data_IF_991192488892
#
_entry.id   IF_991192488892
#
_cell.length_a   1.000
_cell.length_b   1.000
_cell.length_c   1.000
_cell.angle_alpha   90.00
_cell.angle_beta   90.00
_cell.angle_gamma   90.00
#
_symmetry.space_group_name_H-M   'P 1'
#
loop_
_entity.id
_entity.type
_entity.pdbx_description
1 polymer ?
#
# COMPACT_ATOMS: atom_id res chain seq x y z
N UNK A 1 -18.38 -7.97 -10.55
CA UNK A 1 -17.18 -7.61 -10.53
C UNK A 1 -16.69 -6.01 -10.18
N UNK A 2 -16.62 -5.74 -9.51
CA UNK A 2 -16.16 -3.75 -9.19
C UNK A 2 -15.03 -3.07 -10.06
N UNK A 3 -13.73 -4.48 -10.36
CA UNK A 3 -12.56 -3.83 -10.74
C UNK A 3 -12.47 -4.28 -12.27
N UNK A 4 -13.46 -4.86 -12.68
CA UNK A 4 -13.18 -5.82 -14.11
C UNK A 4 -12.75 -4.41 -15.42
N UNK A 5 -11.52 -4.95 -15.78
CA UNK A 5 -10.97 -4.26 -16.90
C UNK A 5 -10.26 -3.29 -16.69
N UNK A 6 -9.98 -3.04 -15.22
CA UNK A 6 -9.42 -1.97 -14.36
C UNK A 6 -7.92 -2.39 -14.48
N UNK A 7 -6.64 -1.36 -14.01
CA UNK A 7 -5.18 -2.16 -14.32
C UNK A 7 -4.94 -1.78 -13.08
N UNK A 8 -3.95 -2.63 -12.32
CA UNK A 8 -3.72 -1.83 -10.69
C UNK A 8 -2.36 -2.53 -10.30
N UNK A 9 -1.63 -1.70 -10.08
CA UNK A 9 -0.15 -1.57 -9.46
C UNK A 9 -0.03 -1.40 -8.18
N UNK A 10 0.25 -2.90 -7.22
CA UNK A 10 0.54 -2.68 -6.13
C UNK A 10 1.48 -2.86 -5.37
N UNK A 11 2.25 -2.29 -4.90
CA UNK A 11 3.92 -2.11 -4.23
C UNK A 11 3.91 -3.32 -3.00
N UNK A 12 4.92 -3.79 -2.60
CA UNK A 12 5.20 -4.54 -1.24
C UNK A 12 4.05 -5.89 -1.39
N UNK A 13 3.88 -5.92 -2.42
CA UNK A 13 2.79 -7.10 -2.70
C UNK A 13 2.54 -8.55 -2.93
N UNK A 14 3.49 -9.21 -2.28
CA UNK A 14 4.27 -10.69 -2.44
C UNK A 14 3.60 -11.19 -1.29
N UNK A 15 3.05 -10.24 0.11
CA UNK A 15 2.84 -10.94 1.16
C UNK A 15 2.07 -9.91 2.17
N UNK A 16 1.44 -10.07 3.17
CA UNK A 16 0.64 -9.31 3.87
C UNK A 16 -0.20 -8.31 3.37
N UNK A 17 -0.48 -7.48 3.69
CA UNK A 17 -1.82 -6.42 3.55
C UNK A 17 -1.86 -6.56 1.71
N UNK A 18 -0.08 -5.96 1.43
CA UNK A 18 -0.32 -6.07 -0.07
C UNK A 18 -0.86 -7.04 -0.94
N UNK A 19 -0.34 -8.28 -0.46
CA UNK A 19 -0.62 -9.32 -1.06
C UNK A 19 -2.69 -9.82 -0.89
N UNK A 20 -2.91 -9.67 0.50
CA UNK A 20 -4.65 -9.16 0.71
C UNK A 20 -5.01 -8.38 -0.54
N UNK A 21 -4.84 -7.17 -0.95
CA UNK A 21 -5.17 -6.17 -1.40
C UNK A 21 -5.31 -6.81 -2.92
N UNK A 22 -3.64 -7.84 -3.02
CA UNK A 22 -4.13 -8.16 -4.97
C UNK A 22 -5.15 -9.20 -4.91
N UNK A 23 -5.31 -10.30 -3.96
CA UNK A 23 -5.82 -11.23 -4.14
C UNK A 23 -7.46 -10.40 -4.31
N UNK A 24 -8.49 -9.66 -3.52
CA UNK A 24 -9.34 -8.83 -3.49
C UNK A 24 -9.40 -8.36 -4.90
N UNK A 25 -8.31 -7.63 -5.50
CA UNK A 25 -8.56 -6.97 -6.59
C UNK A 25 -8.44 -8.01 -7.87
N UNK A 26 -7.85 -9.55 -7.85
CA UNK A 26 -7.95 -10.22 -8.54
C UNK A 26 -9.48 -11.08 -8.73
N UNK A 27 -9.73 -10.86 -7.47
CA UNK A 27 -11.37 -11.76 -7.29
C UNK A 27 -12.56 -10.34 -7.36
N UNK A 28 -12.24 -9.45 -7.75
CA UNK A 28 -12.74 -8.67 -8.58
C UNK A 28 -12.48 -7.89 -9.93
N UNK A 29 -11.72 -8.95 -10.33
CA UNK A 29 -11.59 -8.85 -12.04
C UNK A 29 -10.48 -7.77 -12.67
N UNK A 30 -9.61 -7.33 -11.01
CA UNK A 30 -8.42 -6.33 -12.10
C UNK A 30 -7.80 -7.18 -13.15
N UNK A 31 -6.70 -6.20 -14.21
CA UNK A 31 -5.29 -6.44 -14.27
C UNK A 31 -4.44 -6.50 -13.27
N UNK A 32 -3.57 -7.02 -12.73
CA UNK A 32 -2.42 -6.78 -11.63
C UNK A 32 -1.32 -6.55 -12.43
N UNK A 33 -0.34 -5.65 -11.82
CA UNK A 33 0.97 -5.59 -11.31
C UNK A 33 1.41 -5.56 -10.17
N UNK A 34 1.81 -6.90 -9.33
CA UNK A 34 2.63 -7.90 -8.38
C UNK A 34 4.42 -6.71 -8.73
N UNK A 35 4.53 -5.76 -7.70
CA UNK A 35 5.87 -4.93 -7.42
C UNK A 35 6.40 -5.48 -5.92
N UNK A 36 8.02 -6.28 -5.53
CA UNK A 36 8.57 -6.50 -4.39
C UNK A 36 9.74 -6.18 -4.61
N UNK A 37 10.68 -6.41 -3.64
CA UNK A 37 12.33 -6.57 -4.00
C UNK A 37 12.85 -7.51 -4.35
N UNK A 38 11.77 -8.68 -4.14
CA UNK A 38 12.67 -10.10 -4.16
C UNK A 38 12.43 -10.72 -5.55
N UNK A 39 12.91 -10.93 -7.22
CA UNK A 39 12.30 -11.56 -8.20
C UNK A 39 11.94 -12.95 -7.89
N UNK A 40 12.06 -13.67 -7.26
CA UNK A 40 11.47 -15.14 -7.04
C UNK A 40 10.71 -14.87 -5.93
N UNK A 41 10.05 -13.47 -5.12
CA UNK A 41 9.29 -14.13 -4.40
C UNK A 41 8.19 -13.49 -4.96
N UNK A 42 8.30 -12.58 -6.15
CA UNK A 42 7.21 -11.98 -7.15
C UNK A 42 7.15 -13.55 -8.16
N UNK A 43 8.07 -13.76 -9.11
CA UNK A 43 7.37 -15.08 -9.73
C UNK A 43 6.49 -16.11 -8.64
N UNK A 44 6.91 -16.30 -7.25
CA UNK A 44 5.88 -17.29 -7.32
C UNK A 44 4.45 -16.51 -6.50
N UNK A 45 4.73 -15.14 -6.06
CA UNK A 45 3.25 -14.72 -6.24
C UNK A 45 2.18 -14.48 -7.51
N UNK A 46 3.01 -14.56 -8.76
CA UNK A 46 2.25 -14.42 -9.88
C UNK A 46 1.73 -15.97 -9.83
N UNK A 47 2.73 -17.02 -9.72
CA UNK A 47 2.24 -18.41 -10.09
C UNK A 47 0.67 -18.81 -9.23
N UNK A 48 1.02 -18.02 -7.71
CA UNK A 48 -0.60 -18.02 -6.79
C UNK A 48 -1.64 -17.44 -7.24
N UNK A 49 -1.48 -16.65 -7.69
CA UNK A 49 -2.63 -16.50 -8.66
C UNK A 49 -3.69 -17.12 -9.55
N UNK A 50 -2.68 -17.27 -10.25
CA UNK A 50 -3.51 -18.16 -10.84
C UNK A 50 -4.18 -17.55 -11.91
N UNK A 51 -3.79 -16.53 -12.44
CA UNK A 51 -4.43 -15.58 -13.56
C UNK A 51 -3.80 -15.89 -14.92
N UNK A 52 -4.27 -15.87 -16.02
CA UNK A 52 -3.81 -15.74 -17.10
C UNK A 52 -2.36 -14.62 -17.51
N UNK A 53 -1.70 -15.55 -18.41
CA UNK A 53 -0.56 -13.94 -18.44
C UNK A 53 -0.86 -12.94 -18.42
N UNK A 54 -1.81 -12.51 -19.48
CA UNK A 54 -2.27 -11.13 -19.75
C UNK A 54 -2.62 -10.90 -18.99
N UNK A 55 -3.20 -10.70 -17.86
CA UNK A 55 -3.77 -10.02 -16.40
C UNK A 55 -3.19 -9.70 -15.74
N UNK A 56 -1.78 -10.12 -15.91
CA UNK A 56 -0.57 -10.28 -14.12
C UNK A 56 0.64 -10.33 -15.08
N UNK A 57 1.43 -9.46 -14.55
CA UNK A 57 2.40 -9.02 -14.89
C UNK A 57 3.66 -8.83 -12.90
N UNK A 58 4.32 -9.59 -12.89
CA UNK A 58 5.45 -9.67 -11.79
C UNK A 58 6.50 -8.82 -12.39
N UNK A 59 6.68 -7.59 -11.29
CA UNK A 59 8.26 -6.97 -11.70
C UNK A 59 8.82 -6.97 -10.12
N UNK A 60 10.33 -7.22 -9.93
CA UNK A 60 11.56 -6.27 -9.21
C UNK A 60 11.72 -4.91 -9.35
N UNK A 61 11.28 -4.37 -8.38
CA UNK A 61 11.43 -2.93 -7.98
C UNK A 61 11.95 -2.41 -6.69
N UNK A 62 12.92 -1.96 -6.48
CA UNK A 62 13.20 -0.86 -5.19
C UNK A 62 12.66 0.22 -5.62
N UNK A 63 11.29 0.59 -4.69
CA UNK A 63 10.61 1.95 -4.43
C UNK A 63 11.38 3.05 -4.14
N UNK A 64 12.46 3.15 -3.28
CA UNK A 64 13.11 4.10 -2.89
C UNK A 64 14.10 4.43 -4.50
N UNK A 65 14.23 3.56 -5.17
CA UNK A 65 15.12 4.32 -6.53
C UNK A 65 14.50 4.56 -7.60
N UNK A 66 14.15 6.28 -7.71
CA UNK A 66 13.68 6.61 -8.90
C UNK A 66 13.90 6.25 -10.07
N UNK A 67 15.14 5.89 -10.64
CA UNK A 67 14.86 4.79 -12.04
C UNK A 67 14.36 3.64 -11.66
N UNK A 68 14.50 2.76 -10.69
CA UNK A 68 13.81 1.29 -10.65
C UNK A 68 11.87 1.85 -11.04
N UNK A 69 11.72 2.95 -10.04
CA UNK A 69 10.37 3.33 -10.23
C UNK A 69 10.35 3.61 -11.49
N UNK A 70 11.02 4.52 -12.18
CA UNK A 70 10.81 4.77 -14.21
C UNK A 70 10.53 3.35 -14.41
N UNK A 71 11.25 2.71 -14.52
CA UNK A 71 11.51 1.36 -15.11
C UNK A 71 10.06 0.67 -14.95
N UNK A 72 9.58 0.93 -13.55
CA UNK A 72 8.56 -0.17 -13.41
C UNK A 72 7.51 0.38 -14.08
N UNK A 73 7.27 1.78 -13.88
CA UNK A 73 5.84 1.75 -14.49
C UNK A 73 5.54 2.29 -15.73
N UNK A 74 6.97 1.96 -16.69
CA UNK A 74 7.12 2.15 -17.84
C UNK A 74 6.85 1.03 -18.29
N UNK A 75 7.18 -0.69 -18.14
CA UNK A 75 7.05 -1.88 -17.91
C UNK A 75 5.20 -1.93 -17.89
N UNK A 76 4.52 -1.15 -17.22
CA UNK A 76 3.41 -1.41 -16.94
C UNK A 76 2.49 -0.78 -17.98
N UNK A 77 2.74 0.38 -18.25
CA UNK A 77 2.48 1.73 -19.45
C UNK A 77 2.42 0.51 -20.88
N UNK A 78 3.59 0.01 -20.68
CA UNK A 78 4.33 -1.46 -22.27
C UNK A 78 2.95 -2.57 -22.23
N UNK A 79 2.75 -2.94 -20.77
CA UNK A 79 1.94 -4.04 -20.80
C UNK A 79 0.68 -3.93 -21.01
N UNK A 80 0.09 -2.81 -20.22
CA UNK A 80 -1.52 -2.49 -20.33
C UNK A 80 -2.04 -1.07 -20.91
N UNK A 81 -1.01 -0.60 -20.98
CA UNK A 81 -1.24 0.67 -21.85
C UNK A 81 -2.12 2.35 -21.04
N UNK A 82 -2.41 1.70 -19.60
CA UNK A 82 -3.23 1.88 -18.83
C UNK A 82 -2.68 1.93 -17.17
N UNK A 83 -2.57 2.42 -16.65
CA UNK A 83 -3.23 2.14 -14.87
C UNK A 83 -4.25 3.50 -14.00
N UNK A 84 -5.03 2.47 -13.68
CA UNK A 84 -6.42 2.71 -13.31
C UNK A 84 -5.96 3.28 -11.75
N UNK A 85 -5.47 2.20 -11.19
CA UNK A 85 -5.28 2.55 -9.21
C UNK A 85 -3.66 1.89 -8.81
N UNK A 86 -3.75 2.76 -8.14
CA UNK A 86 -2.49 2.47 -7.29
C UNK A 86 -2.14 1.96 -6.24
N UNK A 87 -1.84 1.42 -5.82
CA UNK A 87 -1.87 1.25 -4.20
C UNK A 87 -0.08 1.29 -3.86
N UNK A 88 -0.19 2.18 -2.76
CA UNK A 88 1.80 2.81 -2.05
C UNK A 88 1.00 1.26 -0.78
N UNK A 89 1.70 0.54 -0.73
CA UNK A 89 1.77 -0.23 0.27
C UNK A 89 2.95 -0.87 0.78
N UNK A 90 4.34 -1.16 0.03
CA UNK A 90 5.58 -1.42 0.28
C UNK A 90 5.97 0.16 1.38
N UNK A 91 6.39 -0.82 3.16
CA UNK A 91 7.11 -0.33 3.98
C UNK A 91 6.73 -1.32 5.05
N UNK A 92 7.71 -0.53 5.77
CA UNK A 92 7.96 -1.44 7.11
C UNK A 92 8.15 -0.03 8.53
N UNK A 93 7.88 -0.64 9.87
CA UNK A 93 8.13 0.16 10.82
C UNK A 93 9.66 0.21 11.19
N UNK A 94 10.43 -1.04 10.57
CA UNK A 94 11.57 -1.18 11.44
C UNK A 94 12.34 -2.01 9.88
N UNK A 95 13.65 -1.53 9.69
CA UNK A 95 14.53 -2.27 9.01
C UNK A 95 14.99 -3.78 9.32
N UNK A 96 14.63 -4.48 8.47
CA UNK A 96 14.83 -6.25 8.93
C UNK A 96 16.35 -6.45 9.03
N UNK A 97 16.42 -6.68 10.65
CA UNK A 97 17.65 -6.98 10.93
C UNK A 97 18.62 -6.13 11.86
N UNK A 98 17.84 -4.47 11.81
CA UNK A 98 18.44 -3.22 12.58
C UNK A 98 17.54 -3.39 13.52
N UNK A 99 17.94 -2.43 14.63
CA UNK A 99 17.76 -2.12 15.82
C UNK A 99 15.90 -1.74 16.09
N UNK A 100 15.38 -2.28 16.68
CA UNK A 100 13.96 -2.18 17.09
C UNK A 100 13.65 -1.34 18.69
N UNK A 101 12.68 -0.44 18.10
CA UNK A 101 12.35 0.27 19.66
C UNK A 101 13.37 0.71 20.09
N UNK A 102 14.03 1.30 19.28
CA UNK A 102 14.66 2.59 20.09
C UNK A 102 14.02 4.08 20.18
N UNK A 103 14.36 4.93 21.38
CA UNK A 103 13.90 6.46 21.43
C UNK A 103 14.70 7.09 20.40
N UNK A 104 13.98 8.09 20.43
CA UNK A 104 14.41 9.50 18.96
C UNK A 104 15.70 9.59 19.30
N UNK A 105 16.02 9.89 20.59
CA UNK A 105 17.52 10.31 20.52
C UNK A 105 18.86 9.16 20.49
N UNK A 106 18.28 8.26 20.35
CA UNK A 106 19.44 7.03 20.38
C UNK A 106 19.00 6.47 18.68
N UNK A 107 17.99 6.66 18.25
CA UNK A 107 18.00 6.62 16.57
C UNK A 107 19.03 7.07 15.66
N UNK A 108 19.85 6.06 14.98
CA UNK A 108 20.62 5.98 14.16
C UNK A 108 19.83 6.61 12.84
N UNK A 109 20.54 7.70 12.49
CA UNK A 109 20.59 8.53 10.76
C UNK A 109 20.46 7.82 10.06
N UNK A 110 20.82 6.46 9.48
CA UNK A 110 19.96 5.51 8.09
C UNK A 110 19.06 4.72 8.77
N UNK A 111 19.13 4.00 10.03
CA UNK A 111 17.76 3.86 10.11
C UNK A 111 16.35 4.69 9.90
N UNK A 112 16.48 5.70 10.42
CA UNK A 112 15.91 7.18 10.54
C UNK A 112 15.56 6.74 8.24
N UNK A 113 16.65 7.41 7.70
CA UNK A 113 16.27 7.64 6.13
C UNK A 113 15.76 6.43 5.95
N UNK A 114 16.21 5.36 5.65
CA UNK A 114 15.65 3.65 5.05
C UNK A 114 14.04 3.79 5.72
N UNK A 115 13.23 4.16 6.80
CA UNK A 115 12.36 4.53 7.32
C UNK A 115 11.24 5.17 6.38
N UNK A 116 12.01 6.26 6.81
CA UNK A 116 11.82 7.80 5.56
C UNK A 116 11.33 7.23 4.50
N UNK A 117 12.23 6.95 3.47
CA UNK A 117 13.02 6.73 2.15
C UNK A 117 11.88 5.87 1.43
N UNK A 118 11.33 4.44 2.28
CA UNK A 118 10.90 3.53 2.13
C UNK A 118 8.93 3.77 2.03
N UNK A 119 8.68 4.14 2.80
CA UNK A 119 7.14 4.67 3.48
C UNK A 119 6.93 5.87 2.64
N UNK A 120 7.72 7.23 2.83
CA UNK A 120 6.99 8.01 2.17
C UNK A 120 7.83 8.82 0.65
N UNK A 121 9.44 8.90 0.88
CA UNK A 121 9.96 8.86 -0.62
C UNK A 121 9.32 8.09 -1.56
N UNK A 122 9.70 6.82 -1.24
CA UNK A 122 9.05 5.43 -2.05
C UNK A 122 7.31 5.68 -2.76
N UNK A 123 6.61 6.11 -1.55
CA UNK A 123 4.99 6.45 -2.04
C UNK A 123 5.38 7.90 -2.79
N UNK A 124 5.98 8.64 -2.69
CA UNK A 124 6.33 10.05 -3.65
C UNK A 124 6.41 9.69 -4.86
N UNK A 125 7.76 8.82 -4.92
CA UNK A 125 8.15 8.58 -6.46
C UNK A 125 6.99 7.66 -7.20
N UNK A 126 6.58 6.84 -6.54
CA UNK A 126 5.42 5.78 -7.36
C UNK A 126 4.06 6.73 -7.78
N UNK A 127 3.70 7.82 -6.58
CA UNK A 127 2.47 8.76 -6.87
C UNK A 127 2.86 9.33 -7.80
N UNK A 128 4.38 9.83 -8.01
CA UNK A 128 4.41 11.02 -9.25
C UNK A 128 4.22 10.12 -10.62
N UNK A 129 4.42 9.40 -10.54
CA UNK A 129 4.82 8.17 -11.81
C UNK A 129 3.27 8.07 -11.91
N UNK A 130 2.38 7.76 -11.43
CA UNK A 130 0.97 7.29 -11.82
C UNK A 130 0.02 8.57 -12.19
N UNK A 131 0.72 9.39 -11.74
CA UNK A 131 -0.03 10.87 -11.83
C UNK A 131 0.16 11.40 -13.46
N UNK A 132 1.59 10.84 -13.98
CA UNK A 132 1.45 11.19 -15.39
C UNK A 132 0.92 10.67 -16.02
N UNK A 133 0.55 9.39 -16.16
CA UNK A 133 -0.19 7.96 -16.50
C UNK A 133 -1.67 8.73 -16.61
N UNK A 134 -2.13 8.83 -15.23
CA UNK A 134 -3.45 9.59 -14.73
C UNK A 134 -4.01 10.54 -15.17
N UNK A 135 -3.11 11.44 -15.10
CA UNK A 135 -3.14 13.05 -15.75
C UNK A 135 -3.95 13.02 -17.13
N UNK A 136 -3.12 12.57 -17.71
CA UNK A 136 -3.68 12.01 -19.29
C UNK A 136 -4.64 11.06 -19.75
N UNK A 137 -4.58 10.23 -18.77
CA UNK A 137 -6.12 9.56 -18.67
C UNK A 137 -7.70 10.27 -18.06
N UNK A 138 -7.04 11.52 -17.52
CA UNK A 138 -8.20 12.21 -16.52
C UNK A 138 -9.01 10.84 -15.86
N UNK A 139 -8.64 9.99 -15.16
CA UNK A 139 -8.30 9.25 -14.22
C UNK A 139 -8.00 8.46 -13.24
N UNK A 140 -8.42 8.16 -12.20
CA UNK A 140 -7.53 7.18 -11.46
C UNK A 140 -7.69 7.33 -9.82
N UNK A 141 -6.98 6.03 -9.13
CA UNK A 141 -7.26 6.29 -7.84
C UNK A 141 -5.89 5.73 -7.09
N UNK A 142 -5.25 6.48 -6.09
CA UNK A 142 -4.12 6.46 -5.33
C UNK A 142 -4.81 5.47 -4.03
N UNK A 143 -4.26 4.69 -3.78
CA UNK A 143 -4.37 4.37 -2.28
C UNK A 143 -3.34 4.23 -1.15
N UNK A 144 -3.02 4.64 -0.48
CA UNK A 144 -1.73 4.94 0.38
C UNK A 144 -2.50 4.09 2.20
N UNK A 145 -1.24 2.77 2.06
CA UNK A 145 -1.39 2.35 3.13
C UNK A 145 -0.74 3.33 4.30
N UNK A 146 -1.83 3.99 5.20
CA UNK A 146 -1.43 4.65 6.58
C UNK A 146 -1.35 3.72 7.87
N UNK A 147 -1.61 4.09 8.78
CA UNK A 147 -1.34 3.06 9.75
C UNK A 147 -1.98 4.39 11.18
N UNK A 148 -2.45 3.51 12.46
CA UNK A 148 -2.56 4.85 13.40
C UNK A 148 -1.85 5.51 13.62
N UNK A 149 -0.49 5.01 13.34
CA UNK A 149 1.02 5.96 13.65
C UNK A 149 0.81 7.25 12.66
N UNK A 150 0.00 7.40 11.42
CA UNK A 150 0.07 8.46 10.84
C UNK A 150 -0.68 9.59 11.62
N UNK A 151 -1.73 9.23 12.54
CA UNK A 151 -2.50 10.10 13.12
C UNK A 151 -2.13 10.24 14.98
N UNK A 152 -1.33 9.67 15.52
CA UNK A 152 -0.99 10.18 16.89
C UNK A 152 0.44 9.47 16.79
N UNK A 153 1.20 9.75 17.65
CA UNK A 153 2.49 9.84 18.33
C UNK A 153 2.56 8.42 18.88
N UNK A 154 3.42 7.63 18.66
CA UNK A 154 3.55 6.20 19.55
C UNK A 154 4.78 6.33 19.65
N UNK A 155 5.14 5.74 21.32
CA UNK A 155 6.68 5.76 21.89
C UNK A 155 7.44 4.66 21.27
N UNK A 156 8.69 4.94 21.01
CA UNK A 156 9.50 4.21 20.29
C UNK A 156 8.94 3.93 18.59
N UNK A 157 8.77 4.80 18.16
CA UNK A 157 7.87 4.78 16.87
C UNK A 157 9.00 5.87 15.88
N UNK A 158 9.64 6.71 16.24
CA UNK A 158 9.73 8.18 15.77
C UNK A 158 10.00 7.89 14.05
N UNK A 159 11.11 7.03 13.83
CA UNK A 159 10.90 7.58 12.00
C UNK A 159 9.33 6.99 11.43
N UNK A 160 9.04 5.86 11.67
CA UNK A 160 7.88 5.57 11.51
C UNK A 160 6.34 6.14 11.49
N UNK A 161 6.10 6.90 12.32
CA UNK A 161 4.90 8.08 12.76
C UNK A 161 5.70 9.10 12.02
N UNK A 162 7.06 9.75 11.83
CA UNK A 162 7.02 10.82 10.78
C UNK A 162 6.74 10.53 9.62
N UNK A 163 7.30 9.22 8.35
CA UNK A 163 6.47 8.98 7.74
C UNK A 163 5.26 8.73 7.54
N UNK A 164 4.45 8.18 8.27
CA UNK A 164 2.91 7.48 8.17
C UNK A 164 2.01 9.26 8.49
N UNK A 165 2.55 10.08 8.98
CA UNK A 165 2.41 11.63 9.25
C UNK A 165 2.51 12.23 7.65
N UNK A 166 3.59 11.97 7.17
CA UNK A 166 3.77 12.85 6.06
C UNK A 166 3.13 12.16 4.56
N UNK A 167 3.00 10.77 5.38
CA UNK A 167 1.81 10.17 3.90
C UNK A 167 0.25 10.84 3.90
N UNK A 168 -0.23 10.77 5.75
CA UNK A 168 -1.59 11.20 5.45
C UNK A 168 -1.74 13.13 4.52
N UNK A 169 -0.23 13.56 4.95
CA UNK A 169 -0.28 14.76 4.28
C UNK A 169 -0.38 14.77 2.85
N UNK A 170 0.82 13.82 2.47
CA UNK A 170 0.93 14.09 0.88
C UNK A 170 -0.19 13.35 0.35
N UNK A 171 -1.37 12.22 0.65
CA UNK A 171 -2.61 11.83 0.56
C UNK A 171 -3.36 13.20 0.41
N UNK A 172 -3.17 13.64 0.96
CA UNK A 172 -4.49 15.24 1.08
C UNK A 172 -3.68 16.34 -0.22
N UNK A 173 -2.48 16.54 -0.12
CA UNK A 173 -1.98 17.25 -1.45
C UNK A 173 -2.47 16.75 -2.62
N UNK A 174 -2.19 15.41 -2.91
CA UNK A 174 -2.52 14.57 -4.08
C UNK A 174 -3.93 14.85 -4.74
N UNK A 175 -5.04 14.68 -3.64
CA UNK A 175 -6.08 15.18 -3.65
C UNK A 175 -6.67 15.79 -4.46
N UNK A 176 -5.84 17.34 -3.43
CA UNK A 176 -6.30 18.74 -4.17
C UNK A 176 -5.59 18.58 -5.37
N UNK A 177 -4.53 18.57 -5.72
CA UNK A 177 -3.97 18.87 -7.12
C UNK A 177 -4.25 18.36 -8.52
N UNK A 178 -4.92 16.86 -7.86
CA UNK A 178 -5.51 16.19 -9.20
C UNK A 178 -7.06 15.82 -9.10
N UNK A 179 -7.76 16.35 -8.40
CA UNK A 179 -9.26 16.83 -8.57
C UNK A 179 -9.94 17.16 -9.83
N UNK A 180 -9.09 18.30 -10.47
CA UNK A 180 -9.67 18.52 -11.55
C UNK A 180 -9.27 17.28 -13.01
N UNK A 181 -8.87 16.56 -12.68
CA UNK A 181 -8.24 15.16 -13.48
C UNK A 181 -8.61 13.93 -13.29
N UNK A 182 -9.90 14.04 -12.67
CA UNK A 182 -10.84 12.96 -11.86
C UNK A 182 -9.99 12.03 -11.14
N UNK A 183 -8.96 12.39 -10.62
CA UNK A 183 -8.06 11.09 -10.03
C UNK A 183 -8.25 11.72 -8.09
N UNK A 184 -8.50 10.33 -7.40
CA UNK A 184 -8.79 10.09 -6.55
C UNK A 184 -6.88 9.58 -5.66
N UNK A 185 -7.53 10.21 -4.14
CA UNK A 185 -5.88 10.14 -3.80
C UNK A 185 -6.57 9.62 -2.48
N UNK A 186 -6.46 8.68 -1.39
CA UNK A 186 -7.41 8.22 -0.02
C UNK A 186 -5.86 7.42 0.11
N UNK A 187 -5.89 7.97 2.07
CA UNK A 187 -5.43 6.93 2.95
C UNK A 187 -6.27 5.41 3.27
N UNK A 188 -5.75 4.58 3.80
CA UNK A 188 -6.17 3.04 4.38
C UNK A 188 -5.74 2.76 5.19
N UNK A 189 -5.92 2.80 6.52
CA UNK A 189 -5.20 2.47 7.68
C UNK A 189 -6.13 1.27 8.13
N UNK A 190 -5.20 -0.14 8.42
CA UNK A 190 -5.90 -1.01 8.66
C UNK A 190 -6.79 -0.83 10.22
N UNK A 191 -6.05 0.11 11.08
CA UNK A 191 -6.87 0.57 12.28
C UNK A 191 -6.21 -0.30 13.73
N UNK A 192 -5.36 -0.75 13.23
CA UNK A 192 -4.61 -1.67 14.37
C UNK A 192 -3.33 -2.67 13.86
N UNK A 193 -2.69 -3.28 14.72
CA UNK A 193 -1.79 -4.08 14.41
C UNK A 193 -2.04 -5.52 13.48
N UNK A 194 -1.46 -5.50 12.71
CA UNK A 194 -1.53 -6.15 11.34
C UNK A 194 -0.43 -7.49 11.87
N UNK A 195 -0.82 -8.78 11.86
CA UNK A 195 -0.29 -10.15 12.01
C UNK A 195 0.12 -10.46 10.64
N UNK A 196 1.29 -9.67 9.92
CA UNK A 196 2.62 -9.91 9.22
C UNK A 196 3.35 -10.98 9.42
N UNK A 197 4.21 -11.43 9.02
CA UNK A 197 5.39 -12.00 9.16
C UNK A 197 6.19 -11.39 9.73
N UNK A 198 6.53 -10.30 9.20
CA UNK A 198 7.42 -9.14 9.66
C UNK A 198 7.05 -8.68 11.28
N UNK A 199 5.49 -8.66 11.70
CA UNK A 199 5.43 -8.28 12.76
C UNK A 199 5.36 -9.83 13.89
N UNK A 200 4.87 -10.83 13.51
CA UNK A 200 5.35 -12.08 13.97
C UNK A 200 6.89 -12.90 14.40
N UNK A 201 7.24 -12.12 13.78
CA UNK A 201 8.86 -12.27 14.33
C UNK A 201 9.44 -11.09 15.33
N UNK A 202 8.75 -10.27 15.68
CA UNK A 202 9.43 -9.19 16.60
C UNK A 202 9.27 -9.84 18.35
N UNK A 203 10.51 -10.18 18.69
CA UNK A 203 10.04 -10.59 20.09
C UNK A 203 9.45 -9.96 21.21
N UNK A 204 8.80 -10.37 22.28
CA UNK A 204 7.23 -10.19 22.86
C UNK A 204 6.43 -9.62 22.22
N UNK A 205 6.05 -9.66 21.29
CA UNK A 205 4.47 -9.90 20.45
C UNK A 205 3.77 -10.61 20.23
N UNK A 206 4.23 -11.83 21.43
CA UNK A 206 3.37 -12.87 21.65
C UNK A 206 2.26 -12.76 22.44
N UNK A 207 1.38 -13.68 21.91
CA UNK A 207 -0.10 -13.91 22.73
C UNK A 207 -1.00 -12.37 22.50
N UNK A 208 -0.73 -11.59 21.46
CA UNK A 208 -1.20 -10.36 21.02
C UNK A 208 -2.37 -10.71 20.29
N UNK A 209 -3.77 -9.99 21.01
CA UNK A 209 -4.73 -10.02 19.58
C UNK A 209 -4.65 -8.92 18.65
N UNK A 210 -4.45 -9.87 17.49
CA UNK A 210 -4.08 -8.68 16.31
C UNK A 210 -5.14 -9.12 15.03
N UNK A 211 -5.23 -8.14 14.16
CA UNK A 211 -6.07 -7.82 13.16
C UNK A 211 -5.20 -8.60 11.92
N UNK A 212 -6.54 -9.63 11.10
CA UNK A 212 -5.69 -10.52 10.47
C UNK A 212 -5.62 -9.49 8.67
N UNK A 213 -4.43 -10.01 8.08
CA UNK A 213 -4.22 -9.22 7.26
C UNK A 213 -5.42 -8.37 6.30
N UNK A 214 -6.51 -9.57 6.33
CA UNK A 214 -7.67 -9.74 5.25
C UNK A 214 -8.58 -8.73 5.75
N UNK A 215 -8.61 -7.71 6.70
CA UNK A 215 -9.28 -6.46 7.23
C UNK A 215 -9.15 -5.68 6.13
N UNK A 216 -8.44 -5.18 4.99
CA UNK A 216 -8.34 -4.31 4.47
C UNK A 216 -8.83 -4.72 2.95
N UNK A 217 -9.43 -5.69 2.61
CA UNK A 217 -9.90 -6.49 1.59
C UNK A 217 -11.48 -5.84 1.13
N UNK A 218 -11.90 -5.22 1.80
CA UNK A 218 -13.31 -4.82 1.66
C UNK A 218 -13.19 -3.17 1.11
N UNK A 219 -12.62 -2.47 2.29
CA UNK A 219 -12.15 -1.11 1.81
C UNK A 219 -11.39 -0.67 0.52
N UNK A 220 -10.36 -1.67 0.58
CA UNK A 220 -10.01 -1.40 -1.04
C UNK A 220 -10.39 -1.11 -2.00
N UNK A 221 -11.26 -2.29 -2.04
CA UNK A 221 -11.95 -3.13 -2.96
C UNK A 221 -12.95 -1.34 -3.58
N UNK A 222 -13.28 -1.30 -2.26
CA UNK A 222 -14.42 0.28 -2.44
C UNK A 222 -13.50 1.38 -2.86
N UNK A 223 -12.86 1.95 -2.36
CA UNK A 223 -11.15 2.87 -2.36
C UNK A 223 -10.85 2.69 -3.98
N UNK A 224 -10.36 1.49 -4.80
CA UNK A 224 -10.18 1.24 -6.46
C UNK A 224 -11.17 1.67 -6.87
N UNK A 225 -13.16 1.02 -6.72
CA UNK A 225 -13.98 0.92 -7.76
C UNK A 225 -14.41 2.61 -7.68
N UNK A 226 -15.70 2.40 -8.68
CA UNK A 226 -16.09 3.93 -9.24
C UNK A 226 -17.45 3.96 -8.03
N UNK A 227 -17.58 2.99 -6.79
CA UNK A 227 -18.20 3.01 -5.57
C UNK A 227 -18.17 4.43 -4.93
N UNK A 228 -16.31 4.83 -4.86
CA UNK A 228 -15.95 5.81 -3.92
C UNK A 228 -15.77 6.92 -5.09
N UNK A 229 -16.63 7.43 -6.28
CA UNK A 229 -16.49 8.25 -7.34
C UNK A 229 -16.66 9.80 -5.88
N UNK A 230 -15.65 10.95 -6.17
CA UNK A 230 -16.12 12.20 -5.64
C UNK A 230 -15.51 12.40 -4.22
N UNK A 231 -15.05 10.72 -3.89
CA UNK A 231 -14.43 10.41 -2.34
C UNK A 231 -12.91 10.86 -2.84
N UNK A 232 -12.28 11.70 -2.00
CA UNK A 232 -11.07 11.90 -2.09
C UNK A 232 -10.35 12.82 -1.44
N UNK A 233 -8.67 12.94 -0.49
CA UNK A 233 -8.47 13.49 0.59
C UNK A 233 -8.63 13.24 1.23
N UNK A 234 -8.91 11.73 1.72
CA UNK A 234 -10.01 11.19 3.01
C UNK A 234 -9.09 10.01 3.56
N UNK A 235 -9.07 9.50 4.74
CA UNK A 235 -8.56 8.68 5.83
C UNK A 235 -9.55 7.42 6.25
N UNK A 236 -9.30 6.41 5.43
CA UNK A 236 -10.55 5.44 6.63
C UNK A 236 -9.68 3.93 6.92
N UNK A 237 -10.09 4.12 8.02
CA UNK A 237 -9.60 2.88 9.22
C UNK A 237 -10.73 1.37 8.66
N UNK A 238 -9.78 0.69 8.02
CA UNK A 238 -10.38 -0.32 7.64
C UNK A 238 -11.34 -1.27 8.98
N UNK A 239 -10.89 -1.00 10.14
CA UNK A 239 -11.92 -2.02 11.24
C UNK A 239 -13.40 -1.02 11.72
N UNK A 240 -13.23 0.57 11.29
CA UNK A 240 -14.40 1.13 11.50
C UNK A 240 -15.39 0.57 10.45
N UNK A 241 -14.64 1.27 8.92
CA UNK A 241 -15.64 0.98 7.98
C UNK A 241 -16.13 -0.70 7.61
N UNK A 242 -15.15 -1.28 7.69
CA UNK A 242 -15.93 -2.55 7.93
C UNK A 242 -16.91 -2.96 8.91
N UNK A 243 -16.77 -3.19 10.10
CA UNK A 243 -18.12 -3.16 11.39
C UNK A 243 -19.17 -2.24 10.82
N UNK A 244 -18.78 -0.96 10.11
CA UNK A 244 -20.32 0.12 9.65
C UNK A 244 -20.81 -0.40 8.79
N UNK A 245 -20.21 -1.56 8.17
CA UNK A 245 -20.65 -1.86 6.86
C UNK A 245 -21.38 -3.63 6.58
N UNK A 246 -21.28 -4.17 8.26
CA UNK A 246 -21.53 -5.25 8.45
C UNK A 246 -20.81 -6.50 8.02
N UNK A 247 -19.33 -5.77 7.66
CA UNK A 247 -18.14 -6.69 7.17
C UNK A 247 -17.49 -7.70 8.59
N UNK A 248 -16.89 -8.78 8.49
CA UNK A 248 -16.65 -9.07 9.54
C UNK A 248 -15.01 -8.47 10.05
N UNK A 249 -14.86 -7.90 11.28
CA UNK A 249 -13.16 -7.56 11.49
C UNK A 249 -12.58 -8.65 12.07
N UNK A 250 -11.16 -9.22 11.42
CA UNK A 250 -11.15 -10.52 11.66
C UNK A 250 -10.12 -10.38 12.80
N UNK A 251 -10.14 -11.19 13.63
CA UNK A 251 -8.91 -11.14 14.81
C UNK A 251 -7.95 -12.74 14.24
N UNK A 252 -6.86 -12.74 14.82
CA UNK A 252 -5.94 -13.41 15.66
C UNK A 252 -5.05 -13.69 16.92
N UNK A 253 -4.58 -14.71 17.36
CA UNK A 253 -3.71 -14.54 18.56
C UNK A 253 -2.37 -14.90 18.01
N UNK A 254 -1.36 -14.42 18.40
CA UNK A 254 -0.06 -14.44 17.91
C UNK A 254 0.64 -14.48 19.07
#
# INVERSE_FOLDING_TARGET
MQLQGKNALVTGSVRGIGWEIVQAFADEGAKLTICDLSQSDVAQAVDRLRLPGEKVLGLKADITSEREVGDLFDQVQEKFHRLDILVNNAGFAWPRGGPVNLELADTPLDVWLKVLDTNLNGTFLCSRRALKIMRDQRSGSIINISSPQGKTGKLLRGPYCAAKFGVEGLTQVLALENASYNIRANCLDPGGIVATEAIRKIPGNQRVRMLKPEIVRACAVFLASDASSGITGQSFVATEWNAERGFEVPYTVV
#
